data_IF_306911904483
#
_entry.id   IF_306911904483
#
_cell.length_a   1.000
_cell.length_b   1.000
_cell.length_c   1.000
_cell.angle_alpha   90.00
_cell.angle_beta   90.00
_cell.angle_gamma   90.00
#
_symmetry.space_group_name_H-M   'P 1'
#
loop_
_entity.id
_entity.type
_entity.pdbx_description
1 polymer ?
#
# COMPACT_ATOMS: atom_id res chain seq x y z
N UNK A 1 2.71 11.94 16.13
CA UNK A 1 3.08 11.80 14.66
C UNK A 1 4.49 11.53 14.50
N UNK A 2 4.71 11.74 12.99
CA UNK A 2 6.58 11.84 13.11
C UNK A 2 6.83 12.70 12.13
N UNK A 3 7.94 13.41 12.64
CA UNK A 3 8.85 14.30 12.18
C UNK A 3 9.77 13.92 11.23
N UNK A 4 10.20 14.72 9.91
CA UNK A 4 11.54 14.55 8.82
C UNK A 4 12.39 13.85 9.88
N UNK A 5 13.21 12.73 8.38
CA UNK A 5 14.64 12.60 8.72
C UNK A 5 14.34 11.66 9.89
N UNK A 6 13.63 10.36 9.97
CA UNK A 6 13.55 9.22 11.06
C UNK A 6 12.88 8.24 10.62
N UNK A 7 14.00 7.10 11.29
CA UNK A 7 14.24 5.78 11.41
C UNK A 7 13.34 5.18 12.54
N UNK A 8 12.15 4.63 12.13
CA UNK A 8 11.54 3.38 13.17
C UNK A 8 11.84 2.26 13.38
N UNK A 9 12.74 1.60 13.80
CA UNK A 9 13.76 0.11 13.66
C UNK A 9 12.77 -0.56 14.55
N UNK A 10 12.40 -1.84 14.42
CA UNK A 10 12.05 -2.82 15.25
C UNK A 10 12.90 -4.16 15.68
N UNK A 11 14.20 -3.99 14.66
CA UNK A 11 15.10 -5.14 14.64
C UNK A 11 15.33 -5.69 16.15
N UNK A 12 15.71 -7.14 15.99
CA UNK A 12 16.33 -7.43 17.06
C UNK A 12 14.96 -7.13 18.76
N UNK A 13 14.18 -6.81 18.29
CA UNK A 13 13.00 -6.70 19.43
C UNK A 13 11.97 -6.86 19.14
N UNK A 14 10.70 -7.24 19.74
CA UNK A 14 9.07 -7.10 19.46
C UNK A 14 8.12 -6.15 20.26
N UNK A 15 8.40 -4.94 18.75
CA UNK A 15 8.01 -3.72 18.66
C UNK A 15 6.20 -3.74 18.40
N UNK A 16 5.16 -3.66 18.99
CA UNK A 16 4.31 -3.26 18.82
C UNK A 16 3.20 -2.07 18.73
N UNK A 17 2.59 -1.61 17.73
CA UNK A 17 1.98 -0.41 18.11
C UNK A 17 -0.05 -0.30 18.15
N UNK A 18 -0.39 -0.83 18.88
CA UNK A 18 -2.09 -1.10 19.04
C UNK A 18 -2.66 -0.69 20.40
N UNK A 19 -3.86 -0.78 20.20
CA UNK A 19 -5.06 0.00 21.25
C UNK A 19 -5.13 1.35 20.92
N UNK A 20 -4.96 2.11 20.09
CA UNK A 20 -4.29 3.51 20.10
C UNK A 20 -4.26 3.99 18.98
N UNK A 21 -3.77 5.13 18.36
CA UNK A 21 -4.17 5.64 17.19
C UNK A 21 -2.68 5.24 16.77
N UNK A 22 -2.98 5.62 15.32
CA UNK A 22 -1.63 5.05 14.06
C UNK A 22 -0.35 6.02 14.08
N UNK A 23 0.03 5.49 12.92
CA UNK A 23 1.21 7.18 12.50
C UNK A 23 1.49 7.80 11.54
N UNK A 24 1.02 8.69 11.62
CA UNK A 24 1.11 9.61 10.99
C UNK A 24 1.99 10.48 10.63
N UNK A 25 2.23 10.63 9.26
CA UNK A 25 3.19 11.66 8.76
C UNK A 25 2.85 12.49 7.87
N UNK A 26 2.91 14.03 7.81
CA UNK A 26 1.70 14.49 7.52
C UNK A 26 3.27 15.74 7.10
N UNK A 27 3.07 16.04 6.25
CA UNK A 27 3.97 17.31 5.20
C UNK A 27 5.20 16.93 5.70
N UNK A 28 6.02 15.92 5.78
CA UNK A 28 6.87 15.31 6.43
C UNK A 28 7.55 14.35 4.74
N UNK A 29 9.22 14.09 5.22
CA UNK A 29 10.03 13.65 4.15
C UNK A 29 11.64 12.75 4.67
N UNK A 30 11.55 11.95 4.27
CA UNK A 30 12.84 10.43 4.39
C UNK A 30 12.09 10.00 5.42
N UNK A 31 11.31 9.25 5.59
CA UNK A 31 11.42 8.23 7.17
C UNK A 31 11.04 6.75 6.46
N UNK A 32 11.65 6.14 7.32
CA UNK A 32 11.33 4.45 7.22
C UNK A 32 10.82 4.03 8.53
N UNK A 33 10.28 3.09 8.12
CA UNK A 33 9.61 2.48 9.48
C UNK A 33 9.78 1.25 9.12
N UNK A 34 10.35 -0.11 9.78
CA UNK A 34 11.09 -0.82 9.52
C UNK A 34 10.75 -1.88 10.53
N UNK A 35 10.60 -2.99 10.77
CA UNK A 35 10.70 -4.36 11.43
C UNK A 35 9.32 -4.31 12.61
N UNK A 36 8.69 -3.52 12.59
CA UNK A 36 7.39 -3.49 13.59
C UNK A 36 6.04 -3.90 13.24
N UNK A 37 5.40 -4.72 13.91
CA UNK A 37 4.00 -4.58 14.17
C UNK A 37 2.89 -3.64 14.41
N UNK A 38 1.97 -3.31 13.59
CA UNK A 38 0.93 -1.95 13.95
C UNK A 38 -0.07 -2.80 13.83
N UNK A 39 -1.19 -2.67 14.71
CA UNK A 39 -2.31 -4.07 14.35
C UNK A 39 -3.49 -3.39 15.93
N UNK A 40 -4.43 -3.65 15.40
CA UNK A 40 -5.70 -3.27 16.71
C UNK A 40 -5.89 -1.72 16.83
N UNK A 41 -5.84 -1.02 15.74
CA UNK A 41 -5.57 0.32 15.59
C UNK A 41 -7.02 0.75 15.63
N UNK A 42 -7.34 1.90 16.58
CA UNK A 42 -8.45 2.92 17.69
C UNK A 42 -9.04 4.46 16.97
N UNK A 43 -9.86 4.63 16.09
CA UNK A 43 -9.81 5.85 16.30
C UNK A 43 -9.77 6.84 17.85
N UNK A 44 -9.11 7.91 17.34
CA UNK A 44 -8.50 8.65 18.52
C UNK A 44 -9.25 10.25 18.42
N UNK A 45 -9.05 10.53 19.64
CA UNK A 45 -9.31 12.33 19.64
C UNK A 45 -10.88 12.33 19.74
N UNK A 46 -11.44 14.13 18.86
CA UNK A 46 -10.44 14.88 19.14
C UNK A 46 -9.48 15.15 20.57
N UNK A 47 -8.21 16.02 20.15
CA UNK A 47 -7.25 16.23 21.42
C UNK A 47 -6.40 17.23 20.67
N UNK A 48 -5.41 17.27 21.99
CA UNK A 48 -4.26 18.23 21.85
C UNK A 48 -3.03 16.99 21.59
N UNK A 49 -2.50 17.37 20.23
CA UNK A 49 -1.12 16.67 20.39
C UNK A 49 -0.16 17.12 20.23
N UNK A 50 1.22 16.65 20.69
CA UNK A 50 2.69 17.50 19.88
C UNK A 50 2.64 17.08 18.60
N UNK A 51 2.92 17.69 17.81
CA UNK A 51 2.84 17.20 15.84
C UNK A 51 4.23 17.33 15.69
N UNK A 52 4.92 18.43 16.84
CA UNK A 52 6.50 18.46 16.46
C UNK A 52 7.23 18.72 17.78
N UNK A 53 8.58 18.42 18.31
CA UNK A 53 9.42 18.92 19.07
C UNK A 53 8.76 20.30 19.90
N UNK A 54 8.57 21.49 19.46
CA UNK A 54 8.10 22.59 19.75
C UNK A 54 6.57 23.22 19.48
N UNK A 55 6.07 22.44 19.04
CA UNK A 55 4.58 22.39 18.51
C UNK A 55 3.45 21.11 19.50
N UNK A 56 2.28 21.66 19.83
CA UNK A 56 1.46 21.45 20.61
C UNK A 56 -0.11 21.75 19.82
N UNK A 57 -1.01 21.42 19.02
CA UNK A 57 -2.04 21.95 18.45
C UNK A 57 -3.09 20.84 18.37
N UNK A 58 -4.26 21.15 18.82
CA UNK A 58 -5.45 20.77 18.48
C UNK A 58 -5.74 19.94 17.01
N UNK A 59 -6.06 18.49 17.10
CA UNK A 59 -6.16 17.73 16.16
C UNK A 59 -7.86 17.50 16.29
N UNK A 60 -8.48 17.48 14.94
CA UNK A 60 -9.78 16.60 15.00
C UNK A 60 -9.62 14.93 15.45
N UNK A 61 -10.76 14.32 15.43
CA UNK A 61 -10.75 13.16 15.41
C UNK A 61 -10.35 12.26 14.36
N UNK A 62 -9.53 11.17 14.69
CA UNK A 62 -8.35 10.58 13.64
C UNK A 62 -9.21 9.21 13.07
N UNK A 63 -9.33 9.03 12.23
CA UNK A 63 -10.33 7.57 11.62
C UNK A 63 -9.67 6.19 11.94
N UNK A 64 -8.59 6.34 12.21
CA UNK A 64 -8.18 4.74 13.03
C UNK A 64 -7.33 4.26 11.65
N UNK A 65 -6.25 4.21 11.13
CA UNK A 65 -5.83 3.79 9.67
C UNK A 65 -4.51 3.53 10.53
N UNK A 66 -3.73 2.77 10.17
CA UNK A 66 -2.68 1.82 10.86
C UNK A 66 -1.19 2.81 10.60
N UNK A 67 -1.09 3.30 8.91
CA UNK A 67 -0.27 4.36 8.55
C UNK A 67 -1.10 5.12 7.77
N UNK A 68 -0.62 6.72 8.14
CA UNK A 68 -1.61 7.73 7.36
C UNK A 68 -0.62 8.67 6.69
N UNK A 69 -0.17 8.69 5.30
CA UNK A 69 0.96 9.65 4.27
C UNK A 69 0.10 10.71 3.86
N UNK A 70 0.59 11.99 4.15
CA UNK A 70 -0.46 13.06 3.83
C UNK A 70 0.78 14.13 3.40
N UNK A 71 0.43 14.82 2.04
CA UNK A 71 1.43 15.37 1.73
C UNK A 71 2.99 15.35 1.95
N UNK A 72 3.63 13.83 1.66
CA UNK A 72 4.91 13.72 2.57
C UNK A 72 5.48 13.12 1.54
N UNK A 73 7.06 12.91 1.16
CA UNK A 73 7.49 11.87 0.36
C UNK A 73 8.61 11.74 0.61
N UNK A 74 9.41 10.73 -0.03
CA UNK A 74 10.45 9.58 0.20
C UNK A 74 10.55 9.02 1.53
N UNK A 75 9.27 8.31 1.67
CA UNK A 75 8.75 6.89 2.46
C UNK A 75 9.08 5.76 2.31
N UNK A 76 10.01 4.92 3.20
CA UNK A 76 10.21 3.25 2.97
C UNK A 76 9.13 2.43 4.34
N UNK A 77 8.54 1.48 3.97
CA UNK A 77 7.94 1.01 5.00
C UNK A 77 8.11 -0.11 4.10
N UNK A 78 8.96 -1.28 5.56
CA UNK A 78 9.34 -2.67 5.32
C UNK A 78 9.10 -3.24 6.29
N UNK A 79 9.56 -4.49 6.34
CA UNK A 79 9.41 -5.52 7.11
C UNK A 79 8.49 -5.39 7.97
N UNK A 80 7.16 -5.12 7.69
CA UNK A 80 6.35 -4.97 8.62
C UNK A 80 5.08 -5.60 9.09
N UNK A 81 4.65 -5.70 9.87
CA UNK A 81 3.02 -6.73 10.07
C UNK A 81 2.22 -5.41 10.65
N UNK A 82 1.17 -5.72 9.44
CA UNK A 82 -0.25 -4.88 9.43
C UNK A 82 -1.44 -5.74 9.37
N UNK A 83 -2.50 -4.89 10.55
CA UNK A 83 -3.53 -6.05 10.63
C UNK A 83 -4.64 -5.37 11.29
N UNK A 84 -5.61 -5.46 11.28
CA UNK A 84 -7.15 -5.30 12.04
C UNK A 84 -7.10 -3.82 12.58
N UNK A 85 -6.70 -2.67 11.82
CA UNK A 85 -6.64 -1.20 11.90
C UNK A 85 -8.64 -0.90 12.07
N UNK A 86 -8.63 0.68 12.43
CA UNK A 86 -10.62 0.53 12.48
C UNK A 86 -10.78 0.62 10.87
N UNK A 87 -9.67 1.98 10.29
CA UNK A 87 -10.23 1.94 8.84
C UNK A 87 -9.27 1.51 8.12
N UNK A 88 -8.13 1.79 7.71
CA UNK A 88 -7.18 1.85 6.52
C UNK A 88 -6.14 0.60 7.17
N UNK A 89 -4.86 0.16 6.67
CA UNK A 89 -3.72 -0.27 6.88
C UNK A 89 -2.80 1.19 6.54
N UNK A 90 -2.76 1.21 5.00
CA UNK A 90 -1.91 2.48 4.99
C UNK A 90 -2.69 3.21 3.72
N UNK A 91 -2.63 4.34 4.02
CA UNK A 91 -2.78 5.49 3.37
C UNK A 91 -2.22 6.35 2.87
N UNK A 92 -2.07 6.45 1.38
CA UNK A 92 -0.92 7.65 0.62
C UNK A 92 -1.48 8.44 0.16
N UNK A 93 -1.42 9.96 0.23
CA UNK A 93 -2.52 10.63 -0.31
C UNK A 93 -2.27 11.99 0.14
N UNK A 94 -3.09 13.21 -0.93
CA UNK A 94 -2.80 14.60 -1.22
C UNK A 94 -1.47 15.26 -1.03
N UNK A 95 -0.95 14.82 -2.01
CA UNK A 95 0.08 14.75 -3.09
C UNK A 95 1.63 14.03 -2.74
N UNK A 96 1.23 12.85 -1.92
CA UNK A 96 2.14 12.09 -1.59
C UNK A 96 3.23 11.03 -2.43
N UNK A 97 4.05 11.53 -2.37
CA UNK A 97 4.94 10.78 -3.53
C UNK A 97 6.55 9.66 -3.17
N UNK A 98 7.00 8.98 -3.97
CA UNK A 98 7.84 8.52 -3.49
C UNK A 98 7.97 7.45 -2.17
N UNK A 99 6.89 6.65 -2.79
CA UNK A 99 6.35 5.70 -1.34
C UNK A 99 7.32 4.17 -1.67
N UNK A 100 7.97 3.65 -1.11
CA UNK A 100 8.21 1.94 -1.01
C UNK A 100 7.55 1.42 -0.23
N UNK A 101 6.93 0.25 -0.40
CA UNK A 101 6.31 -0.65 0.56
C UNK A 101 6.15 -2.49 0.53
N UNK A 102 7.19 -2.38 1.11
CA UNK A 102 8.42 -4.34 0.36
C UNK A 102 8.39 -4.94 2.14
N UNK A 103 7.99 -5.90 1.49
CA UNK A 103 8.77 -7.38 2.52
C UNK A 103 7.51 -7.06 3.61
N UNK A 104 6.49 -6.70 3.43
CA UNK A 104 5.42 -6.27 4.38
C UNK A 104 4.46 -7.64 4.43
N UNK A 105 3.92 -7.63 5.64
CA UNK A 105 3.22 -9.07 5.55
C UNK A 105 1.75 -8.68 6.23
N UNK A 106 0.67 -8.23 5.23
CA UNK A 106 -0.69 -7.94 5.59
C UNK A 106 -1.98 -9.25 5.59
N UNK A 107 -2.89 -9.02 6.37
CA UNK A 107 -3.71 -9.91 7.30
C UNK A 107 -4.72 -9.26 7.59
N UNK A 108 -5.91 -10.00 7.69
CA UNK A 108 -7.27 -9.63 8.82
C UNK A 108 -8.48 -8.49 9.07
N UNK A 109 -8.27 -7.97 7.67
CA UNK A 109 -8.18 -6.83 7.37
C UNK A 109 -9.41 -6.51 6.27
N UNK A 110 -9.87 -5.37 5.87
CA UNK A 110 -10.76 -4.82 4.99
C UNK A 110 -10.46 -3.88 3.80
N UNK A 111 -9.89 -2.99 4.20
CA UNK A 111 -9.15 -1.76 3.53
C UNK A 111 -7.84 -1.50 3.61
N UNK A 112 -6.96 -2.52 2.74
CA UNK A 112 -5.62 -2.53 2.69
C UNK A 112 -4.76 -0.87 1.95
N UNK A 113 -4.93 -1.01 1.12
CA UNK A 113 -3.45 0.25 0.75
C UNK A 113 -4.72 0.75 0.04
N UNK A 114 -4.68 2.27 0.28
CA UNK A 114 -5.29 3.52 -0.57
C UNK A 114 -4.32 4.37 -1.34
N UNK A 115 -4.30 4.71 -2.08
CA UNK A 115 -3.28 5.32 -3.19
C UNK A 115 -4.82 6.48 -3.52
N UNK A 116 -4.22 7.93 -3.28
CA UNK A 116 -5.43 8.70 -3.28
C UNK A 116 -6.53 8.84 -2.83
N UNK A 117 -7.00 9.87 -1.75
CA UNK A 117 -8.31 9.81 -1.15
C UNK A 117 -9.43 10.31 -1.37
N UNK A 118 -9.41 11.20 -2.40
CA UNK A 118 -10.68 11.67 -3.00
C UNK A 118 -10.92 12.13 -4.93
N UNK A 119 -11.71 11.63 -5.46
CA UNK A 119 -11.77 12.13 -6.75
C UNK A 119 -11.42 13.46 -7.21
N UNK A 120 -11.36 14.52 -6.58
CA UNK A 120 -11.03 15.94 -6.90
C UNK A 120 -9.46 16.19 -6.43
N UNK A 121 -9.25 15.22 -5.57
CA UNK A 121 -8.06 15.45 -4.94
C UNK A 121 -6.43 15.18 -6.28
N UNK A 122 -6.36 16.58 -7.44
CA UNK A 122 -5.70 16.42 -8.82
C UNK A 122 -4.00 16.21 -8.39
N UNK A 123 -4.04 16.44 -7.16
CA UNK A 123 -2.57 16.65 -6.87
C UNK A 123 -1.65 14.96 -6.79
N UNK A 124 -2.52 14.31 -6.55
CA UNK A 124 -2.28 13.27 -6.61
C UNK A 124 -1.64 11.95 -7.73
N UNK A 125 -1.46 12.81 -8.75
CA UNK A 125 -1.57 12.51 -10.35
C UNK A 125 0.22 12.50 -10.06
N UNK A 126 1.09 13.35 -9.31
CA UNK A 126 2.60 12.87 -9.31
C UNK A 126 2.94 12.10 -8.24
N UNK A 127 1.81 11.07 -7.65
CA UNK A 127 1.99 9.99 -6.69
C UNK A 127 2.62 8.76 -7.91
N UNK A 128 4.06 8.59 -6.87
CA UNK A 128 4.48 7.38 -7.16
C UNK A 128 4.82 6.33 -6.02
N UNK A 129 4.05 5.13 -6.38
CA UNK A 129 4.32 4.14 -5.15
C UNK A 129 4.99 3.01 -6.04
N UNK A 130 5.49 2.25 -5.23
CA UNK A 130 6.32 0.46 -4.74
C UNK A 130 5.76 -0.17 -4.48
N UNK A 131 5.01 -1.03 -4.57
CA UNK A 131 4.47 -1.96 -4.05
C UNK A 131 5.28 -3.38 -4.27
N UNK A 132 6.40 -4.06 -3.63
CA UNK A 132 7.25 -5.21 -3.79
C UNK A 132 7.31 -6.47 -2.79
N UNK A 133 7.62 -7.60 -3.01
CA UNK A 133 7.86 -8.99 -1.93
C UNK A 133 6.82 -8.77 -0.66
N UNK A 134 5.92 -8.23 -1.06
CA UNK A 134 4.57 -8.59 0.41
C UNK A 134 3.79 -9.39 0.23
N UNK A 135 3.24 -10.21 1.30
CA UNK A 135 2.73 -10.84 1.54
C UNK A 135 1.19 -10.44 1.91
N UNK A 136 0.20 -10.83 1.19
CA UNK A 136 -0.99 -10.13 1.48
C UNK A 136 -2.09 -11.32 1.34
N UNK A 137 -2.64 -11.62 2.77
CA UNK A 137 -3.44 -12.51 2.73
C UNK A 137 -2.48 -13.46 4.02
N UNK A 138 -3.68 -14.58 4.76
CA UNK A 138 -5.14 -14.25 4.05
C UNK A 138 -5.87 -13.70 4.97
N UNK A 139 -7.51 -13.63 4.93
CA UNK A 139 -8.56 -12.92 5.10
C UNK A 139 -8.58 -11.29 5.05
N UNK A 140 -7.56 -10.83 4.00
CA UNK A 140 -7.97 -9.69 2.80
C UNK A 140 -9.28 -9.46 2.45
N UNK A 141 -9.81 -8.15 2.21
CA UNK A 141 -11.23 -7.96 1.77
C UNK A 141 -11.04 -7.55 0.39
N UNK A 142 -10.35 -6.30 0.39
CA UNK A 142 -10.23 -4.99 -0.83
C UNK A 142 -9.24 -4.71 -0.79
N UNK A 143 -8.24 -3.99 -1.70
CA UNK A 143 -7.73 -2.54 -1.91
C UNK A 143 -5.79 -2.92 -1.68
N UNK A 144 -5.71 -3.70 -2.49
CA UNK A 144 -4.15 -4.29 -2.50
C UNK A 144 -3.34 -4.05 -3.69
N UNK A 145 -3.46 -2.82 -4.27
CA UNK A 145 -3.95 -1.68 -3.77
C UNK A 145 -5.04 -0.66 -4.31
N UNK A 146 -5.71 -0.36 -3.77
CA UNK A 146 -7.04 0.86 -4.54
C UNK A 146 -6.32 2.32 -5.18
N UNK A 147 -6.05 2.77 -6.19
CA UNK A 147 -5.59 3.61 -6.86
C UNK A 147 -6.06 4.77 -7.68
N UNK A 148 -6.52 5.98 -7.33
CA UNK A 148 -6.72 7.32 -8.56
C UNK A 148 -5.34 8.34 -8.56
N UNK A 149 -5.92 8.72 -9.80
CA UNK A 149 -4.45 9.27 -10.20
C UNK A 149 -2.86 8.55 -10.78
N UNK A 150 -2.34 8.43 -9.56
CA UNK A 150 -0.99 8.62 -9.40
C UNK A 150 -0.83 6.66 -10.10
N UNK A 151 0.57 6.69 -10.65
CA UNK A 151 1.59 5.67 -10.61
C UNK A 151 1.76 4.99 -9.74
N UNK A 152 1.83 3.30 -9.79
CA UNK A 152 1.90 2.18 -9.33
C UNK A 152 2.34 1.71 -9.74
N UNK A 153 3.32 0.67 -9.39
CA UNK A 153 4.10 -0.45 -9.50
C UNK A 153 4.19 -1.53 -8.87
N UNK A 154 3.34 -2.91 -9.08
CA UNK A 154 2.96 -3.70 -8.06
C UNK A 154 4.33 -4.92 -8.30
N UNK A 155 5.32 -5.47 -7.90
CA UNK A 155 5.79 -6.49 -8.37
C UNK A 155 6.55 -7.74 -7.04
N UNK A 156 6.37 -8.91 -7.62
CA UNK A 156 6.47 -10.27 -7.12
C UNK A 156 5.63 -9.69 -5.53
N UNK A 157 4.97 -9.53 -5.33
CA UNK A 157 3.98 -9.86 -4.34
C UNK A 157 3.30 -11.29 -4.55
N UNK A 158 2.94 -12.29 -2.61
CA UNK A 158 2.02 -13.13 -2.90
C UNK A 158 0.86 -12.42 -2.30
N UNK A 159 -0.32 -12.41 -3.54
CA UNK A 159 -1.72 -12.46 -3.02
C UNK A 159 -2.79 -13.23 -2.63
N UNK A 160 -3.21 -13.60 -1.38
CA UNK A 160 -4.38 -15.12 -1.21
C UNK A 160 -5.64 -14.84 -0.51
N UNK A 161 -6.62 -15.25 -1.27
CA UNK A 161 -7.77 -14.94 -0.18
C UNK A 161 -8.33 -13.54 -0.22
N UNK A 162 -8.60 -12.61 -1.18
CA UNK A 162 -9.01 -11.93 -1.22
C UNK A 162 -10.51 -11.77 -1.09
N UNK A 163 -11.69 -10.98 -0.33
CA UNK A 163 -13.17 -11.42 -0.44
C UNK A 163 -13.49 -10.67 -1.70
N UNK A 164 -12.92 -9.31 -2.16
CA UNK A 164 -13.85 -8.63 -3.15
C UNK A 164 -12.97 -8.49 -4.37
N UNK A 165 -12.04 -8.10 -4.01
CA UNK A 165 -11.04 -7.73 -5.68
C UNK A 165 -9.47 -7.13 -4.66
N UNK A 166 -8.33 -7.84 -6.02
CA UNK A 166 -6.88 -7.67 -5.31
C UNK A 166 -6.90 -6.36 -5.54
N UNK A 167 -6.94 -5.90 -6.85
CA UNK A 167 -6.42 -4.59 -7.24
C UNK A 167 -7.45 -3.46 -7.51
N UNK A 168 -8.10 -2.47 -7.45
CA UNK A 168 -8.71 -1.60 -7.82
C UNK A 168 -7.56 -0.06 -8.58
N UNK A 169 -8.65 0.56 -9.09
CA UNK A 169 -8.46 1.55 -9.90
C UNK A 169 -9.57 2.70 -9.99
N UNK A 170 -9.66 3.96 -9.76
CA UNK A 170 -11.08 4.93 -10.05
C UNK A 170 -9.65 6.68 -10.24
N UNK A 171 -10.60 7.56 -11.42
CA UNK A 171 -9.87 8.53 -12.03
C UNK A 171 -8.88 8.57 -12.18
N UNK A 172 -8.52 7.17 -13.41
CA UNK A 172 -7.45 7.35 -14.21
C UNK A 172 -6.39 7.05 -13.75
N UNK A 173 -5.73 6.03 -12.89
CA UNK A 173 -4.42 5.53 -12.09
C UNK A 173 -3.82 4.80 -13.42
N UNK A 174 -2.62 5.17 -13.12
CA UNK A 174 -1.10 4.16 -14.13
C UNK A 174 -1.09 2.85 -12.93
N UNK A 175 -1.11 1.40 -13.26
CA UNK A 175 -0.66 0.43 -12.34
C UNK A 175 -0.40 -0.63 -13.66
N UNK A 176 1.59 -0.41 -13.14
CA UNK A 176 2.12 -1.67 -13.49
C UNK A 176 1.99 -3.21 -12.71
N UNK A 177 1.48 -3.68 -13.05
CA UNK A 177 1.57 -5.17 -12.23
C UNK A 177 2.77 -6.73 -12.97
N UNK A 178 3.35 -7.24 -12.13
CA UNK A 178 4.53 -7.34 -12.74
C UNK A 178 5.11 -8.54 -12.13
N UNK A 179 4.94 -10.14 -12.77
CA UNK A 179 5.92 -11.46 -12.02
C UNK A 179 4.75 -11.38 -10.56
N UNK A 180 3.61 -11.25 -10.48
CA UNK A 180 3.24 -11.46 -8.44
C UNK A 180 2.63 -12.73 -9.06
N UNK A 181 2.10 -13.46 -7.70
CA UNK A 181 0.97 -14.86 -7.83
C UNK A 181 -0.59 -13.71 -7.16
N UNK A 182 -1.14 -14.01 -7.87
CA UNK A 182 -2.42 -13.69 -7.67
C UNK A 182 -3.70 -15.33 -7.33
N UNK A 183 -3.48 -15.88 -6.00
CA UNK A 183 -4.28 -17.16 -5.53
C UNK A 183 -5.55 -16.59 -4.88
N UNK A 184 -6.64 -16.83 -5.68
CA UNK A 184 -8.04 -16.24 -5.21
C UNK A 184 -8.44 -17.73 -4.03
N UNK A 185 -8.46 -18.95 -4.14
CA UNK A 185 -8.95 -19.82 -3.01
C UNK A 185 -10.47 -19.53 -2.89
N UNK A 186 -10.86 -19.06 -2.45
CA UNK A 186 -12.49 -18.16 -1.81
C UNK A 186 -12.52 -17.03 -2.37
N UNK A 187 -13.84 -16.87 -2.34
CA UNK A 187 -14.40 -15.73 -2.53
C UNK A 187 -13.80 -14.97 -4.38
N UNK A 188 -14.00 -13.86 -4.26
CA UNK A 188 -13.74 -13.47 -6.11
C UNK A 188 -12.81 -14.18 -6.65
N UNK A 189 -12.62 -14.39 -8.28
CA UNK A 189 -11.78 -14.77 -8.85
C UNK A 189 -11.07 -13.75 -9.74
N UNK A 190 -11.78 -12.60 -9.85
CA UNK A 190 -11.66 -11.38 -10.78
C UNK A 190 -10.13 -10.91 -9.90
N UNK A 191 -8.95 -10.22 -10.11
CA UNK A 191 -8.26 -9.90 -9.65
C UNK A 191 -8.32 -8.48 -9.89
N UNK A 192 -8.86 -7.68 -10.71
CA UNK A 192 -9.17 -6.23 -10.45
C UNK A 192 -10.31 -6.04 -10.77
N UNK A 193 -10.59 -4.78 -10.42
CA UNK A 193 -11.51 -3.94 -10.42
C UNK A 193 -11.45 -2.58 -10.46
N UNK A 194 -12.68 -2.45 -11.60
CA UNK A 194 -12.90 -1.07 -12.36
C UNK A 194 -13.99 -0.20 -11.55
N UNK A 195 -13.38 1.20 -10.94
CA UNK A 195 -14.37 1.70 -10.03
C UNK A 195 -14.57 3.01 -10.33
N UNK A 196 -16.10 3.59 -10.71
CA UNK A 196 -16.41 5.13 -11.23
C UNK A 196 -16.74 5.83 -9.65
N UNK A 197 -16.23 6.77 -9.20
CA UNK A 197 -16.18 7.65 -7.82
C UNK A 197 -16.96 9.06 -8.87
N UNK A 198 -17.20 9.01 -9.75
CA UNK A 198 -17.99 10.31 -10.85
C UNK A 198 -17.29 11.06 -10.59
N UNK A 199 -15.91 11.51 -10.60
CA UNK A 199 -14.90 12.59 -10.82
C UNK A 199 -15.26 13.19 -12.62
N UNK A 200 -15.32 14.54 -12.15
CA UNK A 200 -15.57 15.49 -12.96
C UNK A 200 -14.51 15.36 -14.33
N UNK A 201 -13.10 14.74 -14.13
CA UNK A 201 -12.13 15.16 -15.59
C UNK A 201 -11.26 13.41 -15.79
N UNK A 202 -11.05 12.53 -14.61
CA UNK A 202 -10.49 12.22 -15.35
C UNK A 202 -11.56 10.91 -15.77
N UNK A 203 -12.13 10.44 -16.29
CA UNK A 203 -12.80 9.66 -17.53
C UNK A 203 -13.03 8.33 -16.89
N UNK A 204 -13.64 7.70 -15.68
CA UNK A 204 -13.84 7.26 -14.89
C UNK A 204 -13.18 5.59 -15.38
N UNK A 205 -13.75 4.64 -15.54
CA UNK A 205 -13.61 3.31 -16.02
C UNK A 205 -12.53 3.10 -17.16
N UNK A 206 -12.57 3.85 -18.43
CA UNK A 206 -12.14 4.13 -19.21
C UNK A 206 -10.79 4.59 -19.29
N UNK A 207 -9.97 5.62 -18.12
CA UNK A 207 -8.88 6.24 -18.48
C UNK A 207 -8.16 5.12 -17.42
N UNK A 208 -8.21 4.35 -16.90
CA UNK A 208 -7.76 3.32 -16.32
C UNK A 208 -6.74 2.66 -16.68
N UNK A 209 -5.67 2.77 -16.44
CA UNK A 209 -3.97 2.11 -17.53
C UNK A 209 -3.70 1.36 -16.27
N UNK A 210 -3.79 -0.20 -16.74
CA UNK A 210 -3.55 -1.11 -15.97
C UNK A 210 -3.03 -2.20 -16.66
N UNK A 211 -1.59 -2.99 -16.74
CA UNK A 211 -0.71 -3.63 -16.87
C UNK A 211 -0.33 -5.05 -16.21
N UNK A 212 -0.79 -6.23 -16.45
CA UNK A 212 -0.26 -7.22 -15.84
C UNK A 212 0.60 -8.11 -16.67
N UNK A 213 1.68 -8.34 -16.00
CA UNK A 213 3.41 -9.27 -17.11
C UNK A 213 3.57 -10.02 -16.26
N UNK A 214 4.11 -11.29 -16.77
CA UNK A 214 4.30 -12.49 -15.90
C UNK A 214 3.94 -12.55 -14.64
N UNK A 215 2.39 -12.61 -14.22
CA UNK A 215 1.81 -12.64 -13.29
C UNK A 215 1.17 -14.20 -13.54
N UNK A 216 1.08 -14.86 -12.02
CA UNK A 216 0.84 -16.03 -12.65
C UNK A 216 -0.78 -15.96 -11.30
N UNK A 217 -1.76 -16.60 -11.69
CA UNK A 217 -2.77 -16.73 -11.44
C UNK A 217 -3.29 -17.87 -11.22
N UNK A 218 -3.79 -18.79 -9.55
CA UNK A 218 -4.38 -19.36 -9.78
C UNK A 218 -5.25 -19.57 -8.84
N UNK A 219 -5.65 -21.03 -8.69
CA UNK A 219 -7.08 -21.37 -7.93
C UNK A 219 -8.27 -20.27 -8.43
N UNK A 220 -8.46 -20.47 -9.76
CA UNK A 220 -9.19 -19.83 -10.80
C UNK A 220 -9.28 -18.16 -10.77
N UNK A 221 -7.95 -17.48 -9.86
CA UNK A 221 -7.58 -16.24 -10.35
C UNK A 221 -7.45 -15.63 -11.63
N UNK A 222 -7.90 -14.68 -12.63
CA UNK A 222 -8.01 -13.96 -13.45
C UNK A 222 -7.64 -12.89 -13.33
N UNK A 223 -7.51 -11.97 -14.22
CA UNK A 223 -7.26 -10.81 -14.84
C UNK A 223 -7.83 -10.31 -16.35
N UNK A 224 -8.84 -9.05 -16.20
CA UNK A 224 -9.50 -8.65 -17.35
C UNK A 224 -8.38 -7.88 -18.27
N UNK A 225 -7.50 -8.27 -19.02
CA UNK A 225 -7.05 -7.42 -19.87
C UNK A 225 -7.89 -6.59 -20.75
N UNK A 226 -7.63 -5.17 -21.06
CA UNK A 226 -8.26 -4.78 -21.92
C UNK A 226 -7.14 -4.27 -23.43
N UNK A 227 -7.92 -3.91 -24.16
CA UNK A 227 -7.36 -2.87 -25.39
C UNK A 227 -6.58 -2.21 -24.84
N UNK A 228 -5.11 -1.72 -25.03
CA UNK A 228 -4.59 -0.68 -24.43
C UNK A 228 -4.81 0.67 -25.42
N UNK A 229 -5.44 1.99 -25.26
CA UNK A 229 -4.87 2.87 -26.27
C UNK A 229 -3.84 3.82 -25.79
N UNK A 230 -2.75 3.11 -24.74
CA UNK A 230 -1.27 4.38 -24.71
C UNK A 230 0.19 3.64 -25.16
N UNK A 231 0.85 4.51 -24.77
CA UNK A 231 2.17 3.67 -25.27
C UNK A 231 3.41 3.41 -24.44
N UNK A 232 4.00 2.82 -24.73
CA UNK A 232 5.46 1.92 -23.77
C UNK A 232 5.59 3.32 -22.47
N UNK A 233 5.56 4.61 -22.80
CA UNK A 233 6.23 5.73 -22.14
C UNK A 233 5.49 6.05 -20.60
N UNK A 234 4.43 5.41 -20.89
CA UNK A 234 3.63 5.80 -19.41
C UNK A 234 3.97 4.77 -18.43
N UNK A 235 4.22 3.38 -18.80
CA UNK A 235 4.96 2.11 -18.07
C UNK A 235 6.24 2.95 -17.80
N UNK A 236 7.31 2.99 -18.80
CA UNK A 236 8.97 3.48 -18.14
C UNK A 236 8.71 4.33 -17.26
N UNK A 237 7.79 5.34 -16.96
CA UNK A 237 7.65 6.10 -15.47
C UNK A 237 7.31 5.61 -14.42
N UNK A 238 6.24 4.55 -14.53
CA UNK A 238 6.11 3.54 -13.61
C UNK A 238 6.56 2.29 -13.12
N UNK A 239 7.82 2.18 -14.01
CA UNK A 239 8.82 1.08 -13.60
C UNK A 239 9.99 1.49 -12.03
N UNK A 240 9.51 0.53 -11.28
CA UNK A 240 10.57 1.22 -10.23
C UNK A 240 11.98 -0.09 -10.37
N UNK A 241 11.57 -0.99 -10.70
CA UNK A 241 12.79 -2.58 -10.33
C UNK A 241 12.60 -3.15 -11.15
N UNK A 242 13.53 -4.09 -11.76
CA UNK A 242 13.06 -5.41 -12.85
C UNK A 242 12.37 -6.70 -11.87
N UNK A 243 11.23 -6.52 -12.56
CA UNK A 243 9.90 -7.95 -12.04
C UNK A 243 11.06 -9.59 -12.45
N UNK A 244 11.04 -10.15 -11.20
CA UNK A 244 11.43 -11.55 -11.72
C UNK A 244 10.22 -12.54 -12.15
N UNK A 245 10.49 -13.89 -12.43
CA UNK A 245 9.39 -14.53 -12.44
C UNK A 245 8.27 -14.64 -11.65
N UNK A 246 6.90 -15.11 -11.63
CA UNK A 246 6.43 -15.01 -10.78
C UNK A 246 6.92 -16.62 -9.86
N UNK A 247 7.47 -17.54 -10.62
CA UNK A 247 7.13 -18.76 -9.45
C UNK A 247 8.87 -18.67 -8.45
N UNK A 248 9.19 -17.59 -8.63
CA UNK A 248 10.46 -16.94 -7.48
C UNK A 248 9.40 -16.50 -6.36
N UNK A 249 8.40 -15.61 -6.67
CA UNK A 249 7.93 -15.29 -5.42
C UNK A 249 7.63 -16.03 -4.14
N UNK A 250 6.83 -17.31 -3.92
CA UNK A 250 6.64 -17.93 -2.97
C UNK A 250 8.04 -18.37 -2.32
N UNK A 251 9.54 -17.99 -2.51
CA UNK A 251 10.39 -17.89 -1.79
C UNK A 251 11.32 -16.74 -1.60
N UNK A 252 10.78 -15.14 -2.39
CA UNK A 252 11.36 -14.24 -2.19
C UNK A 252 10.47 -13.74 -0.90
N UNK A 253 9.55 -13.76 -0.73
CA UNK A 253 8.48 -13.07 -0.01
C UNK A 253 8.19 -14.21 1.48
N UNK A 254 9.01 -14.99 1.32
CA UNK A 254 9.35 -16.08 2.92
C UNK A 254 9.82 -15.03 3.99
N UNK A 255 10.29 -13.52 4.51
CA UNK A 255 11.24 -13.26 4.90
C UNK A 255 10.07 -12.17 5.62
N UNK A 256 8.37 -11.91 4.39
CA UNK A 256 7.93 -10.90 4.98
C UNK A 256 7.26 -10.72 6.43
N UNK A 257 7.21 -9.68 6.64
CA UNK A 257 6.76 -9.31 8.13
C UNK A 257 8.21 -9.09 8.96
N UNK A 258 7.84 -8.59 10.21
CA UNK A 258 8.98 -8.06 11.18
C UNK A 258 9.94 -9.23 11.35
N UNK A 259 11.46 -8.64 11.23
CA UNK A 259 12.64 -9.67 11.11
C UNK A 259 12.69 -10.09 12.65
N UNK A 260 13.05 -11.48 12.56
CA UNK A 260 13.46 -12.24 14.05
C UNK A 260 15.05 -12.30 14.14
N UNK A 261 15.39 -11.17 14.43
CA UNK A 261 16.89 -10.60 14.34
C UNK A 261 17.83 -10.61 15.90
N UNK A 262 19.11 -11.27 15.86
CA UNK A 262 19.91 -11.37 17.07
C UNK A 262 21.09 -10.63 16.89
N UNK A 263 21.04 -9.90 18.29
CA UNK A 263 22.72 -9.02 18.17
C UNK A 263 23.75 -9.75 18.04
N UNK A 264 24.34 -9.37 16.85
CA UNK A 264 25.69 -9.99 16.71
C UNK A 264 25.55 -11.09 15.04
N UNK A 265 24.18 -11.47 14.82
CA UNK A 265 24.01 -11.90 13.81
C UNK A 265 23.17 -10.97 12.43
N UNK A 266 23.81 -11.66 11.36
CA UNK A 266 23.05 -11.20 9.94
C UNK A 266 21.33 -11.43 10.72
N UNK A 267 20.36 -10.63 10.29
CA UNK A 267 19.23 -10.62 9.46
C UNK A 267 19.53 -9.93 7.67
#
# INVERSE_FOLDING_TARGET
MITSYKTIDGRGVTVRIAGGGGLTMQRVNNIIIHGIAIHDIKPTGPGRIMTSTSHVGKRNKFDGDAISIFSSKNIWIDHSYQARAADGLIDVIRGSSTVSITNNYFTQHNKVMLFGAKKDDWMDRDMYVTVVYNVLGPKLQQMMPRVRFGNVHVLNDYRSRWGIYAIAGSEGPTILSQGNIFNAYTGSKQVTKRINDGGHSFGGPKNWNCKSEDDRFVSGAYCTSVPMKWSYQSYSKTASCAARPATMVSRMVRGAGPLSCRRGARC
#
